data_IF_573599505172
#
_entry.id   IF_573599505172
#
_cell.length_a   1.000
_cell.length_b   1.000
_cell.length_c   1.000
_cell.angle_alpha   90.00
_cell.angle_beta   90.00
_cell.angle_gamma   90.00
#
_symmetry.space_group_name_H-M   'P 1'
#
loop_
_entity.id
_entity.type
_entity.pdbx_description
1 polymer ?
#
# COMPACT_ATOMS: atom_id res chain seq x y z
N UNK A 1 -15.56 -21.95 15.75
CA UNK A 1 -15.11 -20.97 14.58
C UNK A 1 -13.59 -21.46 14.48
N UNK A 2 -13.48 -21.90 12.95
CA UNK A 2 -12.57 -22.47 12.29
C UNK A 2 -10.98 -21.93 12.51
N UNK A 3 -9.94 -22.59 13.13
CA UNK A 3 -9.14 -22.24 13.99
C UNK A 3 -7.72 -22.06 12.94
N UNK A 4 -7.57 -20.64 12.28
CA UNK A 4 -6.54 -20.70 11.69
C UNK A 4 -5.63 -21.16 11.99
N UNK A 5 -4.30 -21.60 11.29
CA UNK A 5 -3.40 -22.04 12.04
C UNK A 5 -2.30 -21.04 12.73
N UNK A 6 -1.78 -21.82 13.47
CA UNK A 6 -0.83 -21.33 14.38
C UNK A 6 0.63 -20.94 13.72
N UNK A 7 0.94 -21.53 12.62
CA UNK A 7 2.02 -21.36 12.06
C UNK A 7 1.88 -21.44 10.97
N UNK A 8 3.33 -20.65 10.02
CA UNK A 8 2.70 -20.53 8.26
C UNK A 8 3.19 -21.90 7.86
N UNK A 9 3.95 -23.01 8.74
CA UNK A 9 3.99 -24.24 7.74
C UNK A 9 2.76 -25.27 7.82
N UNK A 10 2.01 -24.79 8.78
CA UNK A 10 0.86 -25.66 8.82
C UNK A 10 -0.19 -24.88 7.51
N UNK A 11 0.10 -24.59 6.48
CA UNK A 11 -0.44 -24.25 5.19
C UNK A 11 -0.40 -24.88 4.48
N UNK A 12 0.57 -25.47 4.67
CA UNK A 12 1.74 -26.78 3.34
C UNK A 12 1.04 -28.34 3.85
N UNK A 13 0.41 -28.29 4.72
CA UNK A 13 0.48 -29.94 5.70
C UNK A 13 -1.23 -30.28 4.97
N UNK A 14 -1.89 -31.24 4.23
CA UNK A 14 -2.94 -31.81 3.74
C UNK A 14 -3.95 -32.20 5.11
N UNK A 15 -2.79 -32.57 5.60
CA UNK A 15 -4.26 -32.95 7.15
C UNK A 15 -4.55 -32.16 7.53
N UNK A 16 -3.62 -30.80 7.96
CA UNK A 16 -3.90 -29.51 8.05
C UNK A 16 -5.78 -29.01 7.65
N UNK A 17 -5.37 -29.44 6.16
CA UNK A 17 -6.81 -29.04 5.47
C UNK A 17 -7.76 -29.71 5.62
N UNK A 18 -7.36 -31.03 5.78
CA UNK A 18 -8.50 -32.00 6.09
C UNK A 18 -9.40 -32.04 7.68
N UNK A 19 -8.73 -31.48 8.73
CA UNK A 19 -9.18 -31.16 9.57
C UNK A 19 -10.09 -29.91 9.54
N UNK A 20 -9.71 -29.19 9.01
CA UNK A 20 -9.86 -27.65 8.96
C UNK A 20 -11.02 -28.10 8.87
N UNK A 21 -11.29 -28.33 7.17
CA UNK A 21 -12.71 -28.44 7.14
C UNK A 21 -13.53 -29.71 6.93
N UNK A 22 -13.05 -30.38 7.85
CA UNK A 22 -14.33 -31.44 9.11
C UNK A 22 -15.04 -30.50 10.27
N UNK A 23 -13.77 -29.50 10.59
CA UNK A 23 -14.37 -28.74 11.83
C UNK A 23 -15.24 -27.31 10.83
N UNK A 24 -15.26 -27.14 9.75
CA UNK A 24 -15.79 -25.75 9.30
C UNK A 24 -17.10 -26.20 8.84
N UNK A 25 -18.18 -25.89 9.75
CA UNK A 25 -19.65 -25.67 9.57
C UNK A 25 -20.37 -25.07 8.66
N UNK A 26 -19.55 -24.08 8.32
CA UNK A 26 -19.93 -22.88 7.33
C UNK A 26 -18.77 -22.54 6.34
N UNK A 27 -18.95 -22.04 4.74
CA UNK A 27 -18.04 -21.62 4.14
C UNK A 27 -16.64 -20.41 4.63
N UNK A 28 -15.94 -20.37 4.32
CA UNK A 28 -14.43 -19.94 4.79
C UNK A 28 -13.97 -19.14 3.67
N UNK A 29 -13.92 -17.95 3.47
CA UNK A 29 -13.69 -16.79 2.75
C UNK A 29 -12.30 -16.70 2.57
N UNK A 30 -11.02 -16.80 2.59
CA UNK A 30 -10.04 -16.66 2.57
C UNK A 30 -10.16 -14.58 1.48
N UNK A 31 -9.43 -14.18 1.86
CA UNK A 31 -8.99 -12.64 0.91
C UNK A 31 -10.52 -12.40 0.37
N UNK A 32 -11.87 -12.52 0.95
CA UNK A 32 -13.17 -12.38 0.23
C UNK A 32 -14.13 -13.20 0.15
N UNK A 33 -15.32 -12.68 -0.23
CA UNK A 33 -16.31 -13.36 -1.09
C UNK A 33 -16.46 -12.82 -2.38
N UNK A 34 -17.13 -13.06 -3.60
CA UNK A 34 -17.00 -12.88 -4.49
C UNK A 34 -17.96 -11.07 -4.48
N UNK A 35 -18.48 -10.64 -3.65
CA UNK A 35 -19.40 -9.52 -3.54
C UNK A 35 -18.12 -8.30 -3.09
N UNK A 36 -17.18 -9.03 -2.60
CA UNK A 36 -15.67 -7.66 -1.90
C UNK A 36 -14.82 -7.40 -3.43
N UNK A 37 -14.14 -8.42 -4.16
CA UNK A 37 -13.52 -8.51 -5.05
C UNK A 37 -14.15 -8.46 -6.82
N UNK A 38 -15.51 -9.32 -6.46
CA UNK A 38 -16.00 -10.02 -8.25
C UNK A 38 -16.06 -8.11 -9.02
N UNK A 39 -16.68 -7.18 -8.36
CA UNK A 39 -16.69 -5.81 -8.88
C UNK A 39 -15.04 -5.71 -9.77
N UNK A 40 -13.86 -6.15 -9.84
CA UNK A 40 -12.74 -5.95 -10.05
C UNK A 40 -12.54 -7.09 -11.19
N UNK A 41 -12.57 -8.43 -10.42
CA UNK A 41 -12.53 -9.43 -11.23
C UNK A 41 -13.81 -10.12 -12.54
N UNK A 42 -14.49 -9.13 -12.36
CA UNK A 42 -15.32 -9.23 -13.86
C UNK A 42 -15.04 -8.32 -15.05
N UNK A 43 -13.67 -7.34 -14.32
CA UNK A 43 -13.22 -6.56 -15.86
C UNK A 43 -12.18 -7.44 -16.77
N UNK A 44 -12.33 -9.32 -15.83
CA UNK A 44 -11.03 -10.15 -16.67
C UNK A 44 -11.52 -11.38 -17.32
N UNK A 45 -12.80 -11.38 -16.78
CA UNK A 45 -13.61 -12.33 -16.98
C UNK A 45 -15.20 -11.91 -18.10
N UNK A 46 -15.24 -13.29 -19.07
CA UNK A 46 -15.97 -13.05 -20.24
C UNK A 46 -17.16 -14.08 -19.42
N UNK A 47 -18.60 -14.15 -19.73
CA UNK A 47 -19.44 -15.49 -19.56
C UNK A 47 -19.08 -16.15 -20.60
N UNK A 48 -18.31 -16.54 -21.76
CA UNK A 48 -18.03 -17.53 -22.27
C UNK A 48 -16.99 -18.21 -21.72
N UNK A 49 -16.34 -17.75 -20.96
CA UNK A 49 -14.69 -17.87 -20.24
C UNK A 49 -14.70 -19.46 -19.98
N UNK A 50 -14.18 -20.47 -20.37
CA UNK A 50 -13.90 -21.28 -19.04
C UNK A 50 -12.96 -21.09 -18.25
N UNK A 51 -13.42 -21.58 -16.96
CA UNK A 51 -12.79 -20.89 -15.72
C UNK A 51 -12.10 -22.56 -15.20
N UNK A 52 -10.95 -22.70 -14.73
CA UNK A 52 -10.85 -23.28 -13.78
C UNK A 52 -10.38 -22.54 -12.56
N UNK A 53 -10.68 -22.59 -11.12
CA UNK A 53 -10.33 -22.53 -9.98
C UNK A 53 -9.34 -23.66 -9.52
N UNK A 54 -8.30 -23.48 -9.07
CA UNK A 54 -7.55 -24.20 -8.59
C UNK A 54 -7.69 -23.62 -6.73
N UNK A 55 -7.48 -25.34 -6.32
CA UNK A 55 -7.58 -25.01 -4.65
C UNK A 55 -8.67 -24.33 -3.97
N UNK A 56 -9.88 -24.87 -4.75
CA UNK A 56 -11.03 -23.71 -4.39
C UNK A 56 -11.69 -24.34 -2.64
N UNK A 57 -11.22 -24.96 -2.14
CA UNK A 57 -11.67 -25.51 -0.96
C UNK A 57 -12.94 -25.79 -0.76
N UNK A 58 -13.83 -24.92 0.71
CA UNK A 58 -14.79 -24.33 0.68
C UNK A 58 -15.54 -23.51 0.40
N UNK A 59 -14.64 -22.85 -0.14
CA UNK A 59 -15.36 -21.33 -0.78
C UNK A 59 -16.58 -21.77 -1.45
N UNK A 60 -16.89 -20.59 -1.38
CA UNK A 60 -18.72 -20.14 -2.72
C UNK A 60 -17.90 -19.28 -3.63
N UNK A 61 -16.74 -19.16 -4.09
CA UNK A 61 -16.45 -18.38 -5.21
C UNK A 61 -16.85 -19.06 -6.60
N UNK A 62 -17.06 -20.64 -6.83
CA UNK A 62 -17.56 -20.95 -7.57
C UNK A 62 -19.20 -20.80 -8.01
N UNK A 63 -19.63 -21.41 -6.87
CA UNK A 63 -21.15 -20.97 -6.70
C UNK A 63 -21.89 -19.59 -7.35
N UNK A 64 -21.16 -18.66 -6.75
CA UNK A 64 -21.46 -17.06 -6.99
C UNK A 64 -20.81 -16.61 -8.52
N UNK A 65 -19.81 -17.08 -9.06
CA UNK A 65 -19.43 -16.72 -10.28
C UNK A 65 -20.69 -17.74 -11.28
N UNK A 66 -21.07 -19.14 -10.64
CA UNK A 66 -21.97 -19.42 -11.64
C UNK A 66 -23.16 -18.30 -11.33
N UNK A 67 -24.03 -18.16 -10.22
CA UNK A 67 -24.91 -16.93 -10.38
C UNK A 67 -24.74 -15.95 -10.88
N UNK A 68 -23.57 -15.24 -10.59
CA UNK A 68 -23.13 -14.10 -11.80
C UNK A 68 -22.96 -14.49 -13.92
N UNK A 69 -23.30 -15.68 -13.74
CA UNK A 69 -23.44 -15.69 -15.40
C UNK A 69 -22.66 -16.35 -15.87
N UNK A 70 -21.53 -16.66 -15.04
CA UNK A 70 -20.00 -17.84 -15.49
C UNK A 70 -20.02 -19.43 -15.15
N UNK A 71 -21.12 -19.71 -16.52
CA UNK A 71 -21.16 -21.01 -16.51
C UNK A 71 -20.33 -22.41 -16.63
N UNK A 72 -19.07 -21.79 -17.15
CA UNK A 72 -18.42 -22.93 -17.44
C UNK A 72 -17.15 -22.91 -16.27
N UNK A 73 -17.56 -23.57 -15.11
CA UNK A 73 -16.42 -23.44 -13.85
C UNK A 73 -16.51 -25.02 -13.24
N UNK A 74 -14.82 -25.24 -13.47
CA UNK A 74 -14.19 -25.80 -13.05
C UNK A 74 -13.26 -25.86 -11.82
N UNK A 75 -13.67 -26.46 -10.86
CA UNK A 75 -13.25 -26.07 -9.26
C UNK A 75 -12.26 -27.38 -9.19
N UNK A 76 -11.12 -27.53 -8.55
CA UNK A 76 -10.39 -28.25 -7.98
C UNK A 76 -10.05 -28.37 -6.68
N UNK A 77 -9.66 -29.64 -5.98
CA UNK A 77 -8.81 -29.52 -4.49
C UNK A 77 -8.27 -30.75 -4.19
N UNK A 78 -7.11 -30.45 -3.24
CA UNK A 78 -6.38 -32.04 -3.12
C UNK A 78 -7.11 -32.68 -2.26
N UNK A 79 -7.96 -32.07 -1.21
CA UNK A 79 -8.73 -32.70 -0.53
C UNK A 79 -10.48 -33.61 -1.22
N UNK A 80 -10.55 -34.85 -0.80
CA UNK A 80 -11.86 -35.21 -1.37
C UNK A 80 -12.83 -35.23 -0.41
N UNK A 81 -12.69 -34.85 0.65
CA UNK A 81 -14.05 -34.82 1.56
C UNK A 81 -14.85 -33.07 1.37
N UNK A 82 -13.73 -32.30 1.14
CA UNK A 82 -13.91 -30.74 0.50
C UNK A 82 -14.73 -30.99 -1.24
N UNK A 83 -14.70 -31.62 -1.81
CA UNK A 83 -14.81 -32.01 -3.06
C UNK A 83 -16.14 -32.35 -3.12
N UNK A 84 -16.52 -33.51 -2.20
CA UNK A 84 -17.57 -34.41 -2.06
C UNK A 84 -18.76 -33.55 -1.30
N UNK A 85 -18.02 -32.45 -0.24
CA UNK A 85 -19.08 -31.45 -0.12
C UNK A 85 -19.56 -30.15 -1.00
N UNK A 86 -18.65 -29.81 -1.99
CA UNK A 86 -19.26 -28.81 -3.08
C UNK A 86 -20.16 -29.25 -4.05
N UNK A 87 -19.79 -30.72 -4.42
CA UNK A 87 -20.67 -31.50 -4.92
C UNK A 87 -22.05 -31.61 -4.67
N UNK A 88 -22.41 -31.85 -3.53
CA UNK A 88 -23.16 -32.04 -2.91
C UNK A 88 -24.04 -30.38 -2.56
N UNK A 89 -23.42 -29.59 -2.28
CA UNK A 89 -24.19 -27.91 -1.64
C UNK A 89 -24.48 -27.67 -3.51
N UNK A 90 -23.76 -27.87 -4.83
CA UNK A 90 -24.31 -27.33 -6.02
C UNK A 90 -25.31 -28.26 -6.76
N UNK A 91 -25.18 -29.42 -6.49
CA UNK A 91 -25.68 -30.52 -7.13
C UNK A 91 -27.06 -30.18 -7.94
N UNK A 92 -27.87 -29.76 -7.41
CA UNK A 92 -29.33 -29.38 -8.02
C UNK A 92 -29.27 -27.73 -8.34
N UNK A 93 -28.81 -26.65 -7.79
CA UNK A 93 -29.09 -25.66 -7.99
C UNK A 93 -28.10 -25.35 -9.75
N UNK A 94 -26.79 -25.64 -9.12
CA UNK A 94 -25.83 -25.17 -10.21
C UNK A 94 -24.86 -26.76 -11.05
N UNK A 95 -25.99 -27.26 -11.65
CA UNK A 95 -25.63 -28.67 -11.90
C UNK A 95 -24.55 -28.57 -13.19
N UNK A 96 -24.36 -27.55 -13.48
CA UNK A 96 -23.03 -27.11 -14.59
C UNK A 96 -21.35 -27.42 -13.96
N UNK A 97 -21.39 -26.93 -12.59
CA UNK A 97 -20.45 -26.56 -11.42
C UNK A 97 -19.62 -28.38 -11.70
N UNK A 98 -18.16 -28.26 -12.20
CA UNK A 98 -17.60 -29.19 -11.93
C UNK A 98 -17.10 -29.18 -10.87
N UNK A 99 -16.98 -29.97 -9.79
CA UNK A 99 -15.45 -30.07 -8.88
C UNK A 99 -14.90 -31.63 -8.93
N UNK A 100 -13.57 -31.63 -9.08
CA UNK A 100 -13.02 -32.92 -8.74
C UNK A 100 -11.59 -32.91 -7.98
N UNK A 101 -11.37 -33.90 -7.34
CA UNK A 101 -9.99 -33.80 -6.29
C UNK A 101 -9.31 -34.20 -7.22
N UNK A 102 -7.71 -32.81 -7.62
CA UNK A 102 -6.80 -32.83 -8.49
C UNK A 102 -5.87 -31.94 -7.52
N UNK A 103 -4.87 -32.21 -7.78
CA UNK A 103 -3.28 -31.75 -7.62
C UNK A 103 -3.29 -30.15 -8.69
N UNK A 104 -2.86 -29.18 -8.50
CA UNK A 104 -2.87 -27.97 -8.91
C UNK A 104 -1.32 -27.97 -9.98
N UNK A 105 -0.25 -29.01 -9.37
CA UNK A 105 1.19 -29.75 -9.92
C UNK A 105 0.62 -30.16 -11.27
N UNK A 106 -0.38 -31.32 -11.40
CA UNK A 106 -0.44 -32.00 -12.27
C UNK A 106 -1.93 -32.19 -12.41
N UNK A 107 -2.31 -30.95 -13.43
CA UNK A 107 -3.52 -31.16 -14.14
C UNK A 107 -3.65 -31.72 -15.11
N UNK A 108 -4.72 -32.58 -15.09
CA UNK A 108 -5.18 -33.51 -15.89
C UNK A 108 -5.97 -32.90 -16.92
N UNK A 109 -6.16 -31.55 -17.69
CA UNK A 109 -6.35 -31.18 -18.40
C UNK A 109 -5.38 -30.45 -19.35
N UNK A 110 -6.19 -30.84 -20.67
CA UNK A 110 -5.43 -30.84 -22.31
C UNK A 110 -4.59 -29.21 -22.36
N UNK A 111 -3.85 -29.27 -22.83
CA UNK A 111 -3.36 -27.69 -22.94
C UNK A 111 -4.40 -26.93 -23.85
N UNK A 112 -4.03 -25.34 -23.25
CA UNK A 112 -4.56 -24.22 -23.89
C UNK A 112 -6.55 -24.76 -23.72
N UNK A 113 -6.92 -25.46 -23.04
CA UNK A 113 -8.02 -25.75 -22.29
C UNK A 113 -9.39 -24.79 -22.06
N UNK A 114 -8.10 -23.95 -20.90
CA UNK A 114 -9.21 -22.87 -20.27
C UNK A 114 -8.72 -21.38 -20.76
N UNK A 115 -9.49 -20.52 -20.38
CA UNK A 115 -9.23 -19.23 -20.40
C UNK A 115 -9.32 -18.57 -19.36
N UNK A 116 -9.37 -18.65 -18.11
CA UNK A 116 -9.31 -18.33 -16.72
C UNK A 116 -8.48 -19.16 -15.98
N UNK A 117 -7.41 -19.14 -15.40
CA UNK A 117 -7.30 -19.88 -14.09
C UNK A 117 -7.43 -19.38 -12.91
N UNK A 118 -8.03 -19.52 -12.21
CA UNK A 118 -8.23 -18.34 -10.98
C UNK A 118 -8.16 -19.06 -9.59
N UNK A 119 -6.62 -18.54 -8.60
CA UNK A 119 -6.61 -18.90 -7.49
C UNK A 119 -6.66 -18.03 -6.46
N UNK A 120 -7.18 -18.01 -5.36
CA UNK A 120 -7.68 -17.23 -4.15
C UNK A 120 -7.22 -17.72 -3.16
N UNK A 121 -5.85 -17.73 -2.75
CA UNK A 121 -5.22 -18.47 -1.81
C UNK A 121 -4.36 -19.27 -1.41
N UNK A 122 -3.90 -20.41 -2.75
CA UNK A 122 -3.67 -21.02 -3.13
C UNK A 122 -2.31 -21.27 -3.18
N UNK A 123 -1.56 -20.05 -4.08
CA UNK A 123 -0.55 -19.57 -4.10
C UNK A 123 0.42 -19.40 -2.40
N UNK A 124 -0.68 -18.59 -1.78
CA UNK A 124 0.20 -18.02 -0.65
C UNK A 124 0.10 -19.18 0.61
N UNK A 125 -0.73 -20.31 0.26
CA UNK A 125 -0.46 -21.26 0.87
C UNK A 125 0.42 -22.30 0.73
N UNK A 126 0.76 -22.10 -0.68
CA UNK A 126 2.07 -22.89 -1.28
C UNK A 126 3.44 -22.16 -0.46
N UNK A 127 3.58 -20.77 -0.47
CA UNK A 127 4.45 -19.80 0.10
C UNK A 127 4.34 -18.95 1.23
N UNK A 128 3.97 -20.13 2.47
CA UNK A 128 3.95 -19.50 3.89
C UNK A 128 4.90 -18.90 4.29
N UNK A 129 6.22 -18.54 4.04
CA UNK A 129 7.22 -18.01 4.70
C UNK A 129 8.56 -18.48 3.75
N UNK A 130 9.74 -17.07 3.83
CA UNK A 130 10.62 -17.06 3.07
C UNK A 130 11.12 -18.40 2.81
N UNK A 131 11.40 -19.32 3.94
CA UNK A 131 12.54 -20.19 4.08
C UNK A 131 11.97 -21.34 3.04
N UNK A 132 13.39 -21.77 2.66
CA UNK A 132 13.24 -23.25 1.36
C UNK A 132 11.94 -23.99 1.31
N UNK A 133 11.74 -24.61 0.32
CA UNK A 133 11.41 -25.99 -0.32
C UNK A 133 9.92 -25.95 -0.88
N UNK A 134 9.90 -24.73 -1.49
CA UNK A 134 8.09 -24.55 -1.96
C UNK A 134 8.34 -23.75 -3.35
N UNK A 135 10.18 -23.94 -4.17
CA UNK A 135 9.66 -23.30 -4.95
C UNK A 135 9.67 -24.32 -5.90
N UNK A 136 9.96 -25.59 -6.10
CA UNK A 136 9.78 -26.47 -7.03
C UNK A 136 8.38 -26.94 -7.41
N UNK A 137 7.44 -27.12 -6.45
CA UNK A 137 5.36 -27.16 -6.35
C UNK A 137 5.23 -25.89 -7.10
N UNK A 138 5.83 -25.11 -6.73
CA UNK A 138 4.77 -23.46 -6.95
C UNK A 138 5.40 -23.53 -8.92
N UNK A 139 6.80 -23.93 -9.18
CA UNK A 139 7.13 -23.40 -10.27
C UNK A 139 6.13 -24.59 -11.10
N UNK A 140 6.53 -25.70 -10.51
CA UNK A 140 5.26 -27.60 -11.45
C UNK A 140 3.90 -26.53 -11.61
N UNK A 141 3.11 -25.76 -10.09
CA UNK A 141 1.82 -25.44 -10.54
C UNK A 141 1.90 -23.96 -11.50
N UNK A 142 2.91 -23.55 -11.69
CA UNK A 142 2.69 -22.39 -12.59
C UNK A 142 3.34 -22.78 -13.80
N UNK A 143 3.73 -24.17 -14.54
CA UNK A 143 3.91 -24.43 -15.64
C UNK A 143 2.94 -24.97 -15.99
N UNK A 144 1.81 -26.13 -15.13
CA UNK A 144 0.63 -26.27 -15.46
C UNK A 144 -0.03 -25.33 -15.88
N UNK A 145 -0.46 -24.49 -15.04
CA UNK A 145 -1.09 -23.19 -15.59
C UNK A 145 -0.77 -22.50 -16.83
N UNK A 146 0.61 -22.65 -17.00
CA UNK A 146 1.10 -21.71 -18.41
C UNK A 146 0.75 -22.84 -19.54
N UNK A 147 0.67 -23.78 -19.40
CA UNK A 147 0.36 -24.74 -20.23
C UNK A 147 -0.98 -25.36 -20.64
N UNK A 148 -2.38 -25.07 -19.79
CA UNK A 148 -3.64 -25.23 -19.89
C UNK A 148 -4.33 -24.13 -20.18
N UNK A 149 -4.03 -22.87 -20.16
CA UNK A 149 -4.33 -21.35 -20.40
C UNK A 149 -4.20 -21.42 -21.68
N UNK A 150 -5.23 -21.01 -22.75
CA UNK A 150 -5.51 -20.54 -23.97
C UNK A 150 -4.14 -19.43 -23.96
N UNK A 151 -4.04 -19.00 -25.60
CA UNK A 151 -3.74 -17.77 -25.46
C UNK A 151 -4.32 -16.56 -25.69
N UNK A 152 -3.96 -15.31 -24.42
CA UNK A 152 -5.28 -14.38 -24.43
C UNK A 152 -5.58 -14.37 -22.58
N UNK A 153 -5.56 -16.04 -22.72
CA UNK A 153 -5.97 -16.70 -21.26
C UNK A 153 -5.38 -15.72 -20.02
N UNK A 154 -5.72 -15.83 -18.84
CA UNK A 154 -5.64 -14.94 -17.94
C UNK A 154 -5.24 -16.56 -16.43
N UNK A 155 -4.16 -16.21 -15.97
CA UNK A 155 -4.11 -16.08 -14.34
C UNK A 155 -4.37 -15.56 -13.52
N UNK A 156 -5.19 -15.66 -12.22
CA UNK A 156 -5.47 -14.15 -11.73
C UNK A 156 -5.46 -14.68 -10.30
N UNK A 157 -4.55 -14.33 -9.16
CA UNK A 157 -4.51 -14.68 -8.38
C UNK A 157 -4.69 -13.66 -7.17
N UNK A 158 -6.23 -13.99 -6.20
CA UNK A 158 -6.37 -13.40 -5.10
C UNK A 158 -5.31 -13.75 -3.73
N UNK A 159 -4.57 -12.62 -3.90
CA UNK A 159 -3.05 -13.27 -2.43
C UNK A 159 -3.25 -11.63 -1.80
N UNK A 160 -2.93 -11.45 -0.35
CA UNK A 160 -1.87 -10.79 0.44
C UNK A 160 -0.94 -9.78 -0.48
N UNK A 161 0.05 -10.72 -1.39
CA UNK A 161 1.00 -10.21 -2.28
C UNK A 161 1.94 -9.85 -1.43
N UNK A 162 2.55 -10.98 -0.52
CA UNK A 162 3.49 -10.43 0.86
C UNK A 162 5.03 -10.20 -0.23
N UNK A 163 5.73 -10.07 0.14
CA UNK A 163 6.72 -10.03 -0.83
C UNK A 163 7.30 -10.98 -1.31
N UNK A 164 7.55 -11.97 -0.33
CA UNK A 164 8.09 -13.02 -1.00
C UNK A 164 7.36 -13.94 -2.17
N UNK A 165 5.76 -14.13 -1.77
CA UNK A 165 4.94 -14.42 -3.18
C UNK A 165 4.97 -13.44 -4.09
N UNK A 166 4.96 -12.63 -4.28
CA UNK A 166 5.03 -11.50 -5.64
C UNK A 166 6.85 -11.25 -6.21
N UNK A 167 7.65 -11.44 -5.39
CA UNK A 167 8.85 -11.94 -5.55
C UNK A 167 9.14 -13.61 -6.66
N UNK A 168 8.44 -14.38 -6.16
CA UNK A 168 8.16 -15.74 -7.17
C UNK A 168 6.95 -15.72 -8.01
N UNK A 169 6.29 -15.12 -8.01
CA UNK A 169 5.10 -15.22 -9.03
C UNK A 169 5.97 -13.93 -10.07
N UNK A 170 6.04 -13.10 -9.85
CA UNK A 170 7.23 -11.80 -10.89
C UNK A 170 8.36 -12.40 -11.39
N UNK A 171 9.19 -13.03 -11.11
CA UNK A 171 10.52 -14.25 -11.11
C UNK A 171 10.24 -15.18 -11.91
N UNK A 172 8.86 -16.02 -11.62
CA UNK A 172 8.41 -17.12 -13.29
C UNK A 172 8.27 -16.16 -14.38
N UNK A 173 6.66 -15.54 -13.89
CA UNK A 173 5.92 -14.47 -15.34
C UNK A 173 6.68 -13.90 -16.47
N UNK A 174 8.19 -13.27 -15.58
CA UNK A 174 8.92 -12.26 -16.31
C UNK A 174 10.04 -13.05 -16.77
N UNK A 175 10.44 -13.67 -16.41
CA UNK A 175 11.25 -15.00 -17.67
C UNK A 175 10.80 -15.40 -18.91
N UNK A 176 9.63 -16.30 -18.65
CA UNK A 176 8.50 -15.94 -19.64
C UNK A 176 7.66 -15.17 -20.38
N UNK A 177 8.62 -14.41 -21.36
CA UNK A 177 8.58 -13.40 -22.25
C UNK A 177 6.84 -13.51 -22.96
N UNK A 178 6.25 -14.27 -23.10
CA UNK A 178 4.63 -14.79 -22.96
C UNK A 178 3.80 -14.22 -22.25
N UNK A 179 4.53 -13.42 -21.42
CA UNK A 179 3.28 -12.78 -20.41
C UNK A 179 3.45 -11.35 -20.07
N UNK A 180 2.25 -10.79 -20.07
CA UNK A 180 1.72 -9.49 -19.56
C UNK A 180 1.54 -9.50 -18.15
N UNK A 181 1.96 -8.76 -17.24
CA UNK A 181 1.69 -8.79 -15.83
C UNK A 181 0.66 -7.04 -15.29
N UNK A 182 -0.31 -7.47 -14.72
CA UNK A 182 -0.74 -6.67 -13.89
C UNK A 182 -0.85 -6.60 -12.62
N UNK A 183 -1.14 -5.68 -11.88
CA UNK A 183 -1.16 -6.14 -10.06
C UNK A 183 -2.19 -4.77 -10.12
N UNK A 184 -3.88 -5.25 -9.54
CA UNK A 184 -5.03 -4.56 -8.96
C UNK A 184 -5.25 -4.53 -7.91
N UNK A 185 -5.29 -3.77 -6.81
CA UNK A 185 -5.21 -3.78 -5.74
C UNK A 185 -7.01 -3.46 -5.29
N UNK A 186 -7.31 -4.76 -4.16
CA UNK A 186 -8.48 -4.70 -4.22
C UNK A 186 -9.28 -3.85 -3.05
N UNK A 187 -9.98 -2.89 -3.61
CA UNK A 187 -11.11 -1.60 -2.78
C UNK A 187 -11.19 -1.77 -1.37
N UNK A 188 -11.46 -1.28 -0.73
CA UNK A 188 -12.15 -1.32 0.69
C UNK A 188 -12.98 -2.13 1.08
N UNK A 189 -13.18 -3.22 1.29
CA UNK A 189 -14.25 -4.11 1.98
C UNK A 189 -14.32 -4.50 3.32
N UNK A 190 -14.18 -3.75 4.18
CA UNK A 190 -14.58 -4.37 5.85
C UNK A 190 -13.75 -5.37 6.07
N UNK A 191 -12.56 -4.90 5.62
CA UNK A 191 -11.37 -6.24 6.21
C UNK A 191 -11.34 -5.99 7.69
N UNK A 192 -10.99 -7.33 8.40
CA UNK A 192 -10.67 -7.42 9.64
C UNK A 192 -8.99 -7.16 9.89
N UNK A 193 -8.24 -7.57 8.07
CA UNK A 193 -7.13 -7.46 8.55
C UNK A 193 -6.42 -6.09 8.17
N UNK A 194 -5.19 -6.10 8.46
CA UNK A 194 -4.51 -4.84 8.49
C UNK A 194 -3.59 -4.28 7.17
N UNK A 195 -3.78 -5.46 6.12
CA UNK A 195 -3.25 -5.38 4.67
C UNK A 195 -4.35 -5.58 3.83
N UNK A 196 -4.55 -4.64 2.51
CA UNK A 196 -4.96 -5.18 1.06
C UNK A 196 -4.53 -6.57 0.51
N UNK A 197 -5.43 -6.71 0.19
CA UNK A 197 -5.30 -7.75 -1.12
C UNK A 197 -5.25 -7.40 -2.40
N UNK A 198 -4.75 -8.13 -3.18
CA UNK A 198 -4.06 -7.72 -4.77
C UNK A 198 -4.83 -8.92 -5.63
N UNK A 199 -5.17 -8.53 -6.97
CA UNK A 199 -5.30 -9.46 -7.83
C UNK A 199 -4.02 -9.14 -8.74
N UNK A 200 -3.15 -10.68 -8.50
CA UNK A 200 -1.96 -10.94 -9.17
C UNK A 200 -2.36 -11.28 -11.00
N UNK A 201 -2.62 -10.76 -12.00
CA UNK A 201 -3.04 -10.89 -13.57
C UNK A 201 -1.69 -11.25 -14.09
N UNK A 202 -1.19 -12.54 -14.59
CA UNK A 202 -0.59 -12.84 -16.08
C UNK A 202 -1.37 -13.37 -16.96
N UNK A 203 -1.61 -12.93 -17.70
CA UNK A 203 -2.14 -12.75 -19.38
C UNK A 203 -1.18 -13.39 -20.30
N UNK A 204 -1.45 -14.45 -20.76
CA UNK A 204 -0.51 -15.26 -22.01
C UNK A 204 -0.75 -14.50 -23.02
N UNK A 205 0.77 -14.03 -23.75
CA UNK A 205 0.32 -14.08 -24.99
C UNK A 205 0.80 -14.59 -26.10
N UNK A 206 0.16 -14.40 -27.44
CA UNK A 206 0.76 -15.31 -28.66
C UNK A 206 2.38 -15.06 -29.09
N UNK A 207 2.68 -13.79 -29.13
CA UNK A 207 3.95 -13.32 -29.00
C UNK A 207 4.72 -12.52 -27.86
N UNK A 208 5.92 -13.13 -27.85
CA UNK A 208 6.82 -12.71 -26.85
C UNK A 208 6.38 -10.97 -27.05
N UNK A 209 6.98 -10.27 -25.79
CA UNK A 209 7.08 -9.21 -25.19
C UNK A 209 8.43 -8.77 -25.19
N UNK A 210 9.20 -7.80 -25.79
CA UNK A 210 10.91 -7.34 -26.11
C UNK A 210 11.04 -6.68 -24.80
N UNK A 211 10.25 -6.71 -23.91
CA UNK A 211 10.86 -5.91 -22.54
C UNK A 211 10.01 -5.89 -21.62
N UNK A 212 10.01 -6.66 -20.17
CA UNK A 212 9.18 -6.73 -19.30
C UNK A 212 8.50 -5.59 -19.03
N UNK A 213 6.89 -6.05 -19.37
CA UNK A 213 6.20 -4.77 -19.40
C UNK A 213 4.90 -5.62 -17.84
N UNK A 214 4.57 -4.16 -17.07
CA UNK A 214 4.34 -4.71 -15.57
C UNK A 214 3.10 -3.16 -15.31
N UNK A 215 1.76 -3.47 -15.39
CA UNK A 215 1.03 -2.46 -14.61
C UNK A 215 0.72 -2.01 -13.32
N UNK A 216 -0.02 -0.86 -12.57
CA UNK A 216 -0.09 -1.57 -11.22
C UNK A 216 -1.15 -0.30 -11.30
N UNK A 217 -2.78 -0.82 -10.55
CA UNK A 217 -3.93 0.10 -10.22
C UNK A 217 -4.19 -0.20 -8.71
N UNK A 218 -3.66 0.51 -8.46
CA UNK A 218 -3.73 0.98 -6.59
C UNK A 218 -4.96 1.78 -5.86
N UNK A 219 -5.47 2.73 -7.50
CA UNK A 219 -6.38 3.68 -7.04
C UNK A 219 -7.80 3.52 -8.14
N UNK A 220 -9.15 3.43 -7.31
CA UNK A 220 -10.09 3.20 -8.12
C UNK A 220 -9.88 4.58 -9.47
N UNK A 221 -10.06 4.71 -10.88
CA UNK A 221 -10.16 5.25 -11.22
C UNK A 221 -9.51 5.99 -11.73
N UNK A 222 -7.55 5.59 -11.36
CA UNK A 222 -6.03 6.09 -11.63
C UNK A 222 -6.16 5.38 -13.36
N UNK A 223 -5.29 6.00 -14.39
CA UNK A 223 -4.82 5.64 -14.73
C UNK A 223 -3.38 4.13 -13.88
N UNK A 224 -3.29 3.34 -15.08
CA UNK A 224 -2.83 2.51 -14.17
C UNK A 224 -0.88 3.07 -14.75
N UNK A 225 -0.24 2.59 -14.05
CA UNK A 225 1.40 3.10 -13.64
C UNK A 225 2.20 2.11 -14.65
N UNK A 226 2.54 2.07 -15.30
CA UNK A 226 3.78 1.26 -15.95
C UNK A 226 5.00 1.24 -15.61
N UNK A 227 5.39 0.15 -15.02
CA UNK A 227 6.85 -0.33 -14.68
C UNK A 227 7.54 -1.18 -15.72
N UNK A 228 9.04 -1.22 -15.79
CA UNK A 228 9.49 -2.01 -16.59
C UNK A 228 10.84 -2.63 -15.21
N UNK A 229 11.06 -2.57 -14.41
CA UNK A 229 11.81 -3.12 -13.14
C UNK A 229 10.94 -3.87 -12.28
N UNK A 230 11.07 -4.99 -12.25
CA UNK A 230 10.19 -5.78 -10.97
C UNK A 230 10.51 -5.26 -9.76
N UNK A 231 11.88 -4.59 -9.51
CA UNK A 231 11.89 -4.19 -7.91
C UNK A 231 10.87 -2.66 -7.72
N UNK A 232 10.64 -2.22 -8.49
CA UNK A 232 9.64 -0.97 -8.89
C UNK A 232 8.53 -1.57 -8.42
N UNK A 233 8.02 -2.22 -9.04
CA UNK A 233 6.78 -3.50 -8.67
C UNK A 233 6.78 -3.77 -7.18
N UNK A 234 7.63 -4.36 -6.45
CA UNK A 234 8.23 -5.03 -5.41
C UNK A 234 7.50 -3.56 -4.57
N UNK A 235 8.50 -2.89 -4.87
CA UNK A 235 8.51 -1.51 -3.67
C UNK A 235 7.07 -0.98 -3.45
N UNK A 236 6.71 -0.47 -4.70
CA UNK A 236 5.24 -0.27 -4.68
C UNK A 236 4.20 -0.74 -3.96
N UNK A 237 4.12 -2.14 -3.66
CA UNK A 237 2.75 -2.87 -3.52
C UNK A 237 3.70 -3.25 -2.27
N UNK A 238 4.80 -3.47 -1.61
CA UNK A 238 5.34 -3.01 -0.13
C UNK A 238 4.85 -1.65 0.52
N UNK A 239 4.91 -0.38 0.10
CA UNK A 239 4.99 0.62 0.25
C UNK A 239 3.01 0.86 0.36
N UNK A 240 2.18 0.38 -0.14
CA UNK A 240 0.81 0.08 -0.07
C UNK A 240 0.84 -0.39 0.67
N UNK A 241 1.18 -1.79 1.15
CA UNK A 241 0.61 -2.58 2.49
C UNK A 241 1.22 -1.83 3.50
N UNK A 242 2.44 -1.39 3.78
CA UNK A 242 3.10 -0.25 4.93
C UNK A 242 1.87 0.69 5.23
N UNK A 243 1.70 1.82 4.04
CA UNK A 243 0.80 2.62 4.49
C UNK A 243 -0.89 1.98 5.13
N UNK A 244 -0.97 0.96 4.34
CA UNK A 244 -2.82 0.32 4.71
C UNK A 244 -2.46 -0.11 5.97
N UNK A 245 -1.24 -0.77 6.36
CA UNK A 245 -1.28 -1.39 8.19
C UNK A 245 -1.12 0.02 8.82
N UNK A 246 -0.44 0.98 8.52
CA UNK A 246 -0.62 2.19 9.24
C UNK A 246 -1.67 2.89 9.27
N UNK A 247 -2.66 3.18 8.52
CA UNK A 247 -3.80 3.39 8.29
C UNK A 247 -4.60 2.64 9.39
N UNK A 248 -5.02 0.99 9.65
CA UNK A 248 -5.22 0.19 10.57
C UNK A 248 -5.14 0.63 11.89
N UNK A 249 -3.70 0.86 12.04
CA UNK A 249 -3.28 1.03 13.31
C UNK A 249 -4.03 2.77 13.65
N UNK A 250 -3.81 3.23 13.03
CA UNK A 250 -4.49 4.81 13.10
C UNK A 250 -6.00 4.69 12.98
N UNK A 251 -7.03 3.54 12.72
CA UNK A 251 -8.37 3.16 12.96
C UNK A 251 -8.66 3.36 14.04
N UNK A 252 -7.83 3.31 15.50
CA UNK A 252 -8.34 3.07 16.78
C UNK A 252 -7.58 4.47 17.10
N UNK A 253 -8.10 4.99 18.16
CA UNK A 253 -7.19 5.86 18.93
C UNK A 253 -6.01 5.48 19.52
N UNK A 254 -4.70 6.07 19.08
CA UNK A 254 -3.53 5.99 19.39
C UNK A 254 -3.26 6.29 21.10
N UNK A 255 -2.52 5.22 21.59
CA UNK A 255 -1.52 5.69 22.80
C UNK A 255 -0.60 6.40 22.83
N UNK A 256 -0.06 6.39 21.82
CA UNK A 256 1.13 6.84 21.64
C UNK A 256 1.57 7.44 19.82
N UNK A 257 2.18 8.11 19.85
CA UNK A 257 2.32 9.02 18.22
C UNK A 257 2.90 7.75 16.88
N UNK A 258 2.39 7.87 16.37
CA UNK A 258 2.74 6.41 15.43
C UNK A 258 3.57 7.27 13.73
N UNK A 259 4.48 7.29 13.42
CA UNK A 259 4.96 7.91 12.26
C UNK A 259 4.93 7.13 11.14
N UNK A 260 4.70 7.73 9.66
CA UNK A 260 5.27 6.81 8.20
C UNK A 260 5.61 7.62 7.22
N UNK A 261 6.75 7.24 6.72
CA UNK A 261 7.26 8.31 5.63
C UNK A 261 6.82 8.33 3.64
N UNK A 262 6.01 8.64 3.21
CA UNK A 262 5.96 8.54 2.09
C UNK A 262 6.77 9.26 1.27
N UNK A 263 7.22 8.30 -0.20
CA UNK A 263 8.30 8.67 -1.05
C UNK A 263 7.41 9.88 -1.92
N UNK A 264 8.45 10.30 -2.97
CA UNK A 264 8.05 11.25 -4.17
C UNK A 264 7.64 10.47 -5.27
N UNK A 265 8.01 10.55 -6.21
CA UNK A 265 7.78 10.22 -7.71
C UNK A 265 9.29 9.77 -8.10
N UNK A 266 10.11 10.20 -7.37
CA UNK A 266 11.51 10.01 -7.59
C UNK A 266 12.27 8.75 -6.74
N UNK A 267 11.10 8.36 -5.67
CA UNK A 267 10.84 7.08 -5.13
C UNK A 267 12.12 7.72 -3.49
N UNK A 268 12.09 8.34 -3.54
CA UNK A 268 12.82 9.23 -2.40
C UNK A 268 12.05 9.87 -1.50
N UNK A 269 12.25 9.93 0.23
CA UNK A 269 11.24 9.97 0.92
C UNK A 269 10.80 12.17 0.94
N UNK A 270 9.56 12.36 1.05
CA UNK A 270 9.13 13.59 0.31
C UNK A 270 8.22 13.86 2.06
N UNK A 271 7.55 12.88 2.28
CA UNK A 271 6.53 13.88 3.22
C UNK A 271 7.09 12.74 4.94
N UNK A 272 7.17 13.09 5.83
CA UNK A 272 6.87 12.53 7.02
C UNK A 272 5.31 12.54 7.37
N UNK A 273 4.50 11.77 8.42
CA UNK A 273 2.97 12.30 9.16
C UNK A 273 3.82 11.38 9.89
N UNK A 274 3.19 11.88 11.02
CA UNK A 274 3.12 11.92 12.43
C UNK A 274 1.96 12.29 12.75
N UNK A 275 1.40 10.81 13.58
CA UNK A 275 -0.45 11.38 14.10
C UNK A 275 -0.15 10.90 15.48
N UNK A 276 -0.90 11.86 16.08
CA UNK A 276 -0.65 12.76 17.24
C UNK A 276 -2.37 12.62 17.77
N UNK A 277 -2.74 11.49 18.85
CA UNK A 277 -4.20 11.58 19.52
C UNK A 277 -3.80 12.47 20.81
N UNK A 278 -5.05 12.86 21.12
CA UNK A 278 -5.38 13.00 22.63
C UNK A 278 -5.89 12.31 22.91
N UNK A 279 -4.83 11.83 24.82
CA UNK A 279 -4.56 10.90 25.28
C UNK A 279 -5.64 10.98 26.65
N UNK A 280 -6.42 12.21 26.80
CA UNK A 280 -7.55 12.27 27.55
C UNK A 280 -8.93 12.09 27.07
N UNK A 281 -9.08 12.37 25.63
CA UNK A 281 -10.84 12.02 25.44
C UNK A 281 -10.50 10.01 25.21
N UNK A 282 -11.95 9.99 24.99
CA UNK A 282 -12.48 8.43 24.41
C UNK A 282 -12.80 8.33 23.37
N UNK A 283 -13.12 9.47 22.75
CA UNK A 283 -13.75 9.62 21.21
C UNK A 283 -13.06 10.46 20.46
N UNK A 284 -12.15 10.61 19.39
CA UNK A 284 -11.94 11.08 18.54
C UNK A 284 -12.65 12.28 17.38
N UNK A 285 -13.03 13.31 17.98
CA UNK A 285 -14.13 14.33 17.57
C UNK A 285 -13.74 15.38 16.69
N UNK A 286 -12.19 15.94 16.11
CA UNK A 286 -12.02 16.39 15.62
C UNK A 286 -10.04 16.62 15.03
N UNK A 287 -10.35 16.34 13.56
CA UNK A 287 -9.39 15.94 12.55
C UNK A 287 -8.56 16.97 11.85
N UNK A 288 -7.42 17.45 12.05
CA UNK A 288 -6.43 18.74 11.08
C UNK A 288 -5.13 18.22 10.84
N UNK A 289 -4.96 18.24 9.72
CA UNK A 289 -3.36 18.15 9.04
C UNK A 289 -2.50 19.78 9.66
N UNK A 290 -1.25 19.40 9.78
CA UNK A 290 -0.54 20.48 10.27
C UNK A 290 0.76 20.59 9.61
N UNK A 291 1.08 21.06 8.60
CA UNK A 291 2.03 20.99 7.63
C UNK A 291 3.25 22.04 8.06
N UNK A 292 4.38 21.30 8.50
CA UNK A 292 5.35 21.99 9.14
C UNK A 292 6.06 22.78 7.42
N UNK A 293 6.49 23.70 7.51
CA UNK A 293 7.16 24.66 6.90
C UNK A 293 8.68 23.95 7.03
N UNK A 294 9.52 24.41 5.68
CA UNK A 294 10.49 24.10 5.37
C UNK A 294 11.64 24.92 6.45
N UNK A 295 12.55 24.36 7.18
CA UNK A 295 13.42 25.12 7.63
C UNK A 295 12.86 25.33 9.23
N UNK A 296 11.85 25.34 9.92
CA UNK A 296 11.36 25.11 10.75
C UNK A 296 11.02 23.43 11.64
N UNK A 297 11.71 22.63 10.80
CA UNK A 297 11.66 21.15 11.21
C UNK A 297 12.13 20.98 12.46
N UNK A 298 13.13 21.80 12.95
CA UNK A 298 14.03 21.55 14.08
C UNK A 298 13.17 22.59 15.01
N UNK A 299 12.27 23.38 15.09
CA UNK A 299 11.84 23.86 16.19
C UNK A 299 11.13 23.41 17.27
N UNK A 300 11.02 22.94 18.58
CA UNK A 300 10.85 22.38 19.44
C UNK A 300 9.43 21.77 19.37
N UNK A 301 8.99 22.63 18.54
CA UNK A 301 6.83 22.37 18.93
C UNK A 301 6.72 21.51 17.50
N UNK A 302 7.76 21.44 16.44
CA UNK A 302 7.99 20.30 15.78
C UNK A 302 8.73 19.02 15.39
N UNK A 303 9.80 19.12 16.55
CA UNK A 303 10.65 18.08 16.71
C UNK A 303 10.56 17.23 17.83
N UNK A 304 9.91 17.64 18.54
CA UNK A 304 9.61 16.76 20.06
C UNK A 304 8.62 16.22 20.01
N UNK A 305 7.92 15.19 21.08
CA UNK A 305 6.58 14.40 20.84
C UNK A 305 5.93 15.39 22.32
N UNK A 306 6.52 15.96 23.37
CA UNK A 306 6.19 16.92 24.13
C UNK A 306 5.72 18.19 23.00
N UNK A 307 5.71 18.60 22.39
CA UNK A 307 5.67 19.62 21.85
C UNK A 307 4.94 19.03 20.28
N UNK A 308 4.90 18.34 19.94
CA UNK A 308 3.41 17.37 19.26
C UNK A 308 2.35 17.48 19.94
N UNK A 309 2.15 17.22 21.28
CA UNK A 309 1.14 17.16 21.89
C UNK A 309 0.70 18.79 22.38
N UNK A 310 1.96 19.52 22.92
CA UNK A 310 1.51 20.96 23.34
C UNK A 310 1.22 22.06 22.01
N UNK A 311 1.60 21.56 20.29
CA UNK A 311 0.83 21.88 19.04
C UNK A 311 -0.63 21.45 18.76
N UNK A 312 -0.82 19.87 19.06
CA UNK A 312 -2.30 19.32 18.59
C UNK A 312 -3.11 20.27 19.98
N UNK A 313 -2.59 20.77 20.91
CA UNK A 313 -3.59 21.45 22.08
C UNK A 313 -3.87 22.61 21.85
N UNK A 314 -2.91 23.34 20.68
CA UNK A 314 -2.97 24.66 20.69
C UNK A 314 -3.84 24.75 18.95
N UNK A 315 -4.02 23.44 18.30
CA UNK A 315 -5.07 23.61 17.39
C UNK A 315 -6.45 23.23 17.58
N UNK A 316 -6.51 22.76 19.03
CA UNK A 316 -7.58 21.97 19.42
C UNK A 316 -8.24 21.06 18.71
N UNK A 317 -7.45 20.13 18.21
CA UNK A 317 -7.74 18.79 17.73
C UNK A 317 -7.88 17.61 18.50
N UNK A 318 -8.83 16.65 18.20
CA UNK A 318 -8.99 15.46 19.18
C UNK A 318 -7.09 14.20 18.19
N UNK A 319 -7.36 14.53 17.35
CA UNK A 319 -5.94 14.29 16.58
C UNK A 319 -5.53 15.20 15.61
N UNK A 320 -4.19 14.98 15.73
CA UNK A 320 -3.50 16.09 14.56
C UNK A 320 -2.60 15.28 13.73
N UNK A 321 -2.22 15.24 12.56
CA UNK A 321 -1.58 14.62 11.78
C UNK A 321 -0.44 15.74 11.19
N UNK A 322 0.91 15.70 11.64
CA UNK A 322 1.88 16.50 11.75
C UNK A 322 2.99 16.00 10.25
N UNK A 323 2.58 17.13 9.38
CA UNK A 323 3.85 16.65 8.03
C UNK A 323 4.36 17.32 8.41
N UNK A 324 5.71 16.76 8.09
CA UNK A 324 7.32 16.94 7.73
C UNK A 324 7.73 16.78 6.24
N UNK A 325 8.25 18.61 5.46
CA UNK A 325 8.57 17.90 4.21
C UNK A 325 10.02 17.80 4.70
N UNK A 326 10.46 16.56 3.39
CA UNK A 326 11.83 16.34 3.22
C UNK A 326 12.60 17.68 2.16
N UNK A 327 13.62 18.06 3.04
CA UNK A 327 14.65 19.64 2.62
C UNK A 327 15.12 18.96 1.15
N UNK A 328 15.60 17.86 1.02
CA UNK A 328 15.86 17.69 -0.68
C UNK A 328 15.12 17.32 -1.92
N UNK A 329 13.64 17.59 -1.37
CA UNK A 329 12.76 17.89 -1.96
C UNK A 329 11.85 19.33 -2.64
N UNK A 330 11.51 19.21 -3.98
CA UNK A 330 10.82 20.77 -4.39
C UNK A 330 9.35 20.74 -3.83
N UNK A 331 9.03 21.75 -3.41
CA UNK A 331 7.13 22.16 -3.55
C UNK A 331 7.18 23.49 -4.04
N UNK A 332 6.07 23.51 -5.45
CA UNK A 332 6.10 24.96 -5.97
C UNK A 332 5.41 26.05 -4.84
N UNK A 333 4.25 25.57 -3.83
CA UNK A 333 3.09 25.79 -3.31
C UNK A 333 2.55 25.02 -2.08
N UNK A 334 1.98 25.83 -0.99
CA UNK A 334 1.23 25.17 -0.31
C UNK A 334 -0.28 23.91 -0.87
N UNK A 335 -0.61 24.72 -1.78
CA UNK A 335 -1.98 24.16 -2.66
C UNK A 335 -1.29 22.54 -3.20
N UNK A 336 0.00 22.27 -4.08
CA UNK A 336 0.42 21.28 -4.45
C UNK A 336 0.81 20.47 -3.28
N UNK A 337 0.98 21.10 -2.13
CA UNK A 337 1.40 19.59 -1.16
C UNK A 337 0.02 19.63 -0.41
N UNK A 338 -0.50 20.03 -0.41
CA UNK A 338 -2.23 19.67 0.11
C UNK A 338 -2.96 18.84 -0.48
N UNK A 339 -3.10 18.52 -2.36
CA UNK A 339 -3.49 18.00 -3.60
C UNK A 339 -2.41 16.82 -3.51
N UNK A 340 -0.99 16.77 -2.75
CA UNK A 340 -0.59 15.44 -3.13
C UNK A 340 -0.80 14.99 -1.52
N UNK A 341 -1.25 15.40 -0.79
CA UNK A 341 -1.41 14.58 1.00
C UNK A 341 -2.98 14.59 1.10
N UNK A 342 -3.82 14.66 0.04
CA UNK A 342 -5.21 14.70 0.25
C UNK A 342 -5.99 12.99 -0.16
N UNK A 343 -5.15 12.39 -0.84
CA UNK A 343 -5.91 11.09 -0.55
C UNK A 343 -5.44 9.92 0.33
N UNK A 344 -3.78 10.12 1.17
CA UNK A 344 -3.38 9.90 2.16
C UNK A 344 -4.32 10.43 3.52
N UNK A 345 -4.50 11.64 3.61
CA UNK A 345 -5.12 12.38 4.84
C UNK A 345 -6.76 11.71 4.79
N UNK A 346 -7.14 11.18 4.18
CA UNK A 346 -8.39 10.96 3.80
C UNK A 346 -8.81 9.86 4.22
N UNK A 347 -7.59 8.72 4.36
CA UNK A 347 -7.19 7.57 4.81
C UNK A 347 -7.51 7.41 6.53
N UNK A 348 -6.26 8.45 7.09
CA UNK A 348 -6.64 8.77 8.50
C UNK A 348 -7.39 9.69 9.00
N UNK A 349 -8.43 9.88 8.11
CA UNK A 349 -9.12 10.62 9.00
C UNK A 349 -10.35 9.68 9.82
N UNK A 350 -10.25 9.66 11.04
CA UNK A 350 -10.98 9.08 11.99
C UNK A 350 -12.75 8.23 11.53
N UNK A 351 -13.38 7.33 11.60
CA UNK A 351 -14.20 6.82 10.83
C UNK A 351 -15.84 7.40 11.41
N UNK A 352 -15.55 7.69 12.45
CA UNK A 352 -16.78 8.74 13.00
C UNK A 352 -17.35 10.23 12.64
N UNK A 353 -15.49 10.49 12.07
CA UNK A 353 -15.86 12.09 11.28
C UNK A 353 -15.77 11.96 9.95
N UNK A 354 -16.03 10.50 9.25
CA UNK A 354 -16.20 9.88 7.66
C UNK A 354 -17.89 10.24 7.35
N UNK A 355 -18.26 9.99 8.21
CA UNK A 355 -19.96 10.28 7.94
C UNK A 355 -20.60 11.38 7.72
N UNK A 356 -20.10 12.89 7.82
CA UNK A 356 -20.06 13.60 6.85
C UNK A 356 -19.97 14.27 5.77
N UNK A 357 -21.34 14.15 4.67
CA UNK A 357 -20.98 14.71 3.25
C UNK A 357 -19.52 14.92 2.77
N UNK A 358 -18.33 14.81 2.89
CA UNK A 358 -17.19 15.57 2.76
C UNK A 358 -16.24 15.62 4.17
N UNK A 359 -16.36 14.60 4.74
CA UNK A 359 -15.09 15.56 5.91
C UNK A 359 -14.39 16.94 5.61
N UNK A 360 -14.21 17.98 5.40
CA UNK A 360 -13.62 18.98 5.18
C UNK A 360 -11.88 19.11 6.26
N UNK A 361 -11.30 18.27 6.09
CA UNK A 361 -10.11 18.39 7.08
C UNK A 361 -9.16 19.37 6.88
N UNK A 362 -9.27 19.92 8.21
CA UNK A 362 -8.76 21.60 7.64
C UNK A 362 -7.16 21.33 7.88
N UNK A 363 -5.96 22.05 6.88
CA UNK A 363 -5.22 22.09 6.57
C UNK A 363 -4.69 23.34 7.42
N UNK A 364 -3.60 22.98 8.14
CA UNK A 364 -2.71 24.51 9.24
C UNK A 364 -1.48 24.23 8.63
N UNK A 365 -0.90 25.85 8.69
CA UNK A 365 0.54 25.74 9.01
C UNK A 365 0.48 27.17 8.98
N UNK A 366 2.57 27.76 9.31
CA UNK A 366 2.44 28.51 9.74
C UNK A 366 3.83 29.22 8.27
N UNK A 367 3.01 29.89 7.57
CA UNK A 367 3.62 30.72 6.92
C UNK A 367 3.73 30.13 5.45
N UNK A 368 4.78 30.53 4.45
CA UNK A 368 5.02 29.69 3.09
C UNK A 368 5.56 28.45 3.42
N UNK A 369 5.44 27.50 2.14
CA UNK A 369 6.08 26.62 2.09
C UNK A 369 6.90 26.22 3.27
N UNK A 370 8.21 26.58 2.38
CA UNK A 370 9.77 27.38 2.48
C UNK A 370 9.80 28.04 2.94
N UNK A 371 10.16 28.70 4.23
CA UNK A 371 10.13 29.60 5.18
C UNK A 371 11.44 30.33 5.05
N UNK A 372 12.17 29.28 4.46
CA UNK A 372 14.09 29.77 4.57
C UNK A 372 14.21 30.16 3.18
N UNK A 373 15.65 31.60 3.47
CA UNK A 373 15.94 32.06 2.34
C UNK A 373 17.53 31.61 1.64
N UNK A 374 17.92 30.57 0.97
CA UNK A 374 19.11 30.19 0.70
C UNK A 374 19.77 31.47 0.55
N UNK A 375 21.45 31.21 1.05
CA UNK A 375 22.33 32.38 0.60
C UNK A 375 23.27 31.99 0.29
N UNK A 376 23.86 30.54 0.36
CA UNK A 376 25.39 30.30 -0.39
C UNK A 376 24.35 28.77 -0.32
N UNK A 377 25.23 27.79 -0.85
CA UNK A 377 24.69 26.32 -0.92
C UNK A 377 26.34 25.62 -1.04
N UNK A 378 26.90 24.88 -0.97
CA UNK A 378 28.10 24.05 -1.60
C UNK A 378 28.19 22.38 -1.47
N UNK A 379 29.93 21.59 -1.48
CA UNK A 379 29.81 20.78 -1.00
C UNK A 379 31.22 20.40 -0.70
N UNK A 380 31.13 19.89 0.74
CA UNK A 380 32.63 19.70 1.31
C UNK A 380 32.90 18.63 1.21
N UNK A 381 34.55 18.29 1.18
CA UNK A 381 34.78 16.65 1.33
C UNK A 381 34.48 15.63 2.71
N UNK A 382 34.21 16.47 3.39
CA UNK A 382 34.34 15.85 4.98
C UNK A 382 32.61 15.47 5.12
N UNK A 383 31.88 16.49 5.09
CA UNK A 383 30.94 16.66 5.45
C UNK A 383 29.46 16.49 4.34
N UNK A 384 30.09 16.07 3.17
CA UNK A 384 29.08 16.14 1.90
C UNK A 384 28.40 17.84 1.56
N UNK A 385 26.96 17.84 1.21
CA UNK A 385 26.61 19.12 0.79
C UNK A 385 25.93 19.92 2.32
N UNK A 386 25.79 21.27 2.53
CA UNK A 386 26.14 22.23 2.99
C UNK A 386 24.95 23.60 2.73
N UNK A 387 24.10 23.95 3.28
CA UNK A 387 23.44 25.01 2.87
C UNK A 387 23.80 26.43 4.02
N UNK A 388 23.67 27.56 3.55
CA UNK A 388 23.56 28.76 4.89
C UNK A 388 22.40 29.18 4.29
N UNK A 389 21.30 29.27 5.32
CA UNK A 389 20.08 30.19 4.67
C UNK A 389 19.86 30.52 6.03
N UNK A 390 18.56 31.82 5.77
CA UNK A 390 18.40 32.99 6.74
C UNK A 390 16.75 32.00 6.78
N UNK A 391 16.32 31.90 8.65
CA UNK A 391 15.08 31.68 9.03
C UNK A 391 14.76 32.58 9.86
N UNK A 392 13.20 32.63 9.52
CA UNK A 392 12.48 33.56 10.76
C UNK A 392 12.22 32.51 11.96
N UNK A 393 12.30 32.67 12.94
CA UNK A 393 11.61 32.08 13.94
C UNK A 393 11.30 33.12 15.41
N UNK A 394 9.65 33.15 15.45
CA UNK A 394 9.52 34.24 16.11
C UNK A 394 9.99 36.00 15.38
N UNK A 395 9.78 36.60 16.05
CA UNK A 395 10.18 37.97 15.89
C UNK A 395 11.70 38.42 15.17
N UNK A 396 12.41 37.30 15.26
CA UNK A 396 13.79 36.96 15.23
C UNK A 396 14.11 36.18 13.67
N UNK A 397 15.27 37.03 12.70
CA UNK A 397 16.09 36.73 11.96
C UNK A 397 17.18 35.57 11.97
N UNK A 398 17.23 34.74 11.66
CA UNK A 398 18.34 33.84 11.73
C UNK A 398 19.24 33.41 10.70
N UNK A 399 20.40 33.49 10.63
CA UNK A 399 21.08 32.54 9.79
C UNK A 399 21.87 31.59 10.31
N UNK A 400 21.79 30.29 9.13
CA UNK A 400 22.03 28.63 9.69
C UNK A 400 22.75 28.07 8.73
N UNK A 401 23.93 27.70 9.31
CA UNK A 401 24.70 26.81 8.37
C UNK A 401 24.26 25.56 8.70
N UNK A 402 23.90 24.31 8.17
CA UNK A 402 23.33 22.73 7.71
C UNK A 402 23.65 21.86 6.95
N UNK A 403 23.95 20.61 7.48
CA UNK A 403 25.10 19.80 6.50
C UNK A 403 23.44 19.09 6.21
N UNK A 404 23.52 18.46 4.82
CA UNK A 404 23.01 17.69 4.50
C UNK A 404 22.53 16.47 4.55
N UNK A 405 23.49 16.11 5.17
CA UNK A 405 23.88 14.64 5.67
C UNK A 405 23.04 14.03 6.83
N UNK A 406 22.82 15.41 7.88
CA UNK A 406 22.44 15.75 9.17
C UNK A 406 21.67 17.01 9.68
N UNK A 407 20.72 16.36 8.98
CA UNK A 407 19.69 17.87 8.44
C UNK A 407 19.30 18.05 10.13
N UNK A 408 18.93 17.35 10.87
CA UNK A 408 18.31 17.50 12.28
C UNK A 408 19.42 18.48 13.45
N UNK A 409 20.32 18.77 12.67
CA UNK A 409 21.25 19.57 13.61
C UNK A 409 22.33 20.46 13.17
N UNK A 410 21.55 21.74 13.62
CA UNK A 410 21.96 22.96 12.96
C UNK A 410 23.66 23.42 13.64
N UNK A 411 24.56 23.44 12.68
CA UNK A 411 26.09 23.54 13.07
C UNK A 411 26.81 24.91 13.66
N UNK A 412 25.61 25.31 13.44
CA UNK A 412 26.03 27.48 13.53
C UNK A 412 25.16 27.63 12.85
N UNK A 413 24.36 28.82 14.38
CA UNK A 413 23.08 29.97 14.46
C UNK A 413 23.34 31.11 14.57
N UNK A 414 23.32 32.28 13.96
CA UNK A 414 23.26 34.26 14.33
C UNK A 414 22.08 34.22 14.01
N UNK A 415 21.85 35.43 15.01
CA UNK A 415 21.13 36.20 15.20
C UNK A 415 21.08 37.59 13.85
N UNK A 416 20.73 37.63 12.77
CA UNK A 416 20.63 38.85 11.89
C UNK A 416 19.96 39.86 12.78
N UNK A 417 20.83 41.28 12.94
CA UNK A 417 20.34 42.25 13.41
C UNK A 417 20.51 43.14 12.12
N UNK A 418 19.69 43.63 11.96
CA UNK A 418 18.95 44.63 10.81
C UNK A 418 19.53 46.08 11.40
N UNK A 419 21.24 46.15 10.86
CA UNK A 419 21.79 48.04 11.12
C UNK A 419 20.60 49.02 10.56
N UNK A 420 19.43 49.10 11.70
CA UNK A 420 19.09 51.03 10.95
C UNK A 420 19.84 51.88 11.06
N UNK A 421 20.56 52.49 9.55
CA UNK A 421 20.90 54.01 9.45
C UNK A 421 21.54 54.48 11.09
N UNK A 422 22.70 54.53 11.12
CA UNK A 422 23.57 55.49 11.85
C UNK A 422 23.59 56.82 10.71
N UNK A 423 22.31 57.72 10.67
CA UNK A 423 22.45 58.96 10.23
C UNK A 423 23.91 59.86 11.44
N UNK A 424 25.17 59.66 10.46
CA UNK A 424 25.99 60.66 10.96
C UNK A 424 25.59 62.05 10.61
N UNK A 425 25.40 62.64 12.03
CA UNK A 425 24.76 64.15 12.37
C UNK A 425 26.54 64.40 11.72
N UNK A 426 27.00 65.06 11.10
CA UNK A 426 27.76 66.11 10.96
C UNK A 426 27.64 67.28 12.09
N UNK A 427 28.39 67.08 12.99
CA UNK A 427 28.52 68.49 13.41
C UNK A 427 29.05 69.80 12.58
N UNK A 428 28.10 70.38 12.13
CA UNK A 428 28.58 71.85 11.11
C UNK A 428 28.66 72.75 12.00
N UNK A 429 30.21 73.59 12.36
CA UNK A 429 30.72 74.41 12.84
C UNK A 429 29.90 75.57 13.23
N UNK A 430 29.94 76.10 14.63
CA UNK A 430 29.98 77.27 15.07
C UNK A 430 31.31 78.09 15.38
N UNK A 431 31.98 78.81 14.79
CA UNK A 431 32.86 79.75 15.31
C UNK A 431 33.07 80.51 14.02
N UNK A 432 32.96 81.91 14.68
CA UNK A 432 33.17 83.16 14.14
C UNK A 432 33.52 83.88 12.80
#
# INVERSE_FOLDING_TARGET
MPVVPESSASFRDPSFWKQFYKNASDSFEWYGDFNTFGSILIKYLKSTDKILQIGCGNSELAAQLYDNGYRAVSSIDIDQGVIDKQIARNKTLRPELQFSCCSALDLRSPEDSYNVVLDKGTLDALLPSEKEGAAEEVQKMFAEVCRVLTFGGRYIVVSLAQEHVLRVFLSYFLKNVNFMIRIEKISDVSWSFAVPAFLLIATKLRLPIPFPYMELLFWPGSAAVKLMDKEDVISAVVAEQEFSRFCHLCSKKLSEEATITLSGKDGRPRYRITVIDDAEIHQLVSFAVFIVPIGRDNDWIFSTRAGHIALRKQCDKSRLALVSLFRDQTYENMMQVQDELRPYVKKLTPANLKKSQEPSVEYLSLGEVDARKTRACGRSTVNGHWVVEDVRSGDSLYRRLIFLSSPGVIQSEARIISTFEHTFKRKGNRAN
#
